data_IF_747940295721
#
_entry.id   IF_747940295721
#
_cell.length_a   1.000
_cell.length_b   1.000
_cell.length_c   1.000
_cell.angle_alpha   90.00
_cell.angle_beta   90.00
_cell.angle_gamma   90.00
#
_symmetry.space_group_name_H-M   'P 1'
#
loop_
_entity.id
_entity.type
_entity.pdbx_description
1 polymer ?
#
# COMPACT_ATOMS: atom_id res chain seq x y z
N UNK A 1 -6.44 -17.49 13.01
CA UNK A 1 -5.77 -16.71 12.77
C UNK A 1 -5.98 -15.94 12.57
N UNK A 2 -4.69 -15.69 12.57
CA UNK A 2 -4.09 -14.56 13.07
C UNK A 2 -3.75 -13.72 11.38
N UNK A 3 -4.50 -13.01 11.66
CA UNK A 3 -4.64 -11.92 10.81
C UNK A 3 -3.46 -11.01 11.40
N UNK A 4 -2.55 -10.49 10.41
CA UNK A 4 -1.71 -9.43 11.00
C UNK A 4 -1.96 -8.45 10.17
N UNK A 5 -2.48 -7.35 10.98
CA UNK A 5 -2.61 -6.13 10.67
C UNK A 5 -1.05 -5.02 11.02
N UNK A 6 -0.48 -4.89 9.59
CA UNK A 6 0.92 -4.12 10.20
C UNK A 6 0.91 -2.70 10.03
N UNK A 7 0.81 -1.90 10.92
CA UNK A 7 0.83 -0.63 10.51
C UNK A 7 2.12 -0.01 10.21
N UNK A 8 3.07 0.81 9.81
CA UNK A 8 4.28 0.88 9.66
C UNK A 8 4.24 2.78 10.02
N UNK A 9 4.53 2.97 10.98
CA UNK A 9 4.56 4.27 11.52
C UNK A 9 6.08 4.93 10.57
N UNK A 10 6.22 6.07 10.80
CA UNK A 10 7.02 7.53 10.39
C UNK A 10 6.53 7.88 12.14
N UNK A 11 7.51 7.28 12.79
CA UNK A 11 7.47 8.21 13.98
C UNK A 11 8.05 9.29 14.47
N UNK A 12 7.53 10.21 14.44
CA UNK A 12 7.80 11.52 14.38
C UNK A 12 7.08 12.15 15.43
N UNK A 13 8.07 12.41 16.40
CA UNK A 13 7.60 13.01 17.78
C UNK A 13 7.18 14.53 17.67
N UNK A 14 7.00 15.13 18.94
CA UNK A 14 6.64 16.33 19.05
C UNK A 14 5.76 16.75 18.16
N UNK A 15 4.94 16.02 18.21
CA UNK A 15 3.33 16.55 17.46
C UNK A 15 2.99 16.90 16.36
N UNK A 16 4.37 16.37 15.76
CA UNK A 16 3.62 16.54 14.35
C UNK A 16 3.44 15.41 13.73
N UNK A 17 2.28 15.12 12.54
CA UNK A 17 1.67 14.12 12.36
C UNK A 17 2.62 13.10 11.63
N UNK A 18 1.94 12.05 11.84
CA UNK A 18 2.56 10.38 11.47
C UNK A 18 1.56 10.24 10.09
N UNK A 19 2.47 10.00 9.11
CA UNK A 19 2.35 8.96 8.02
C UNK A 19 2.27 7.89 8.43
N UNK A 20 0.96 6.68 7.64
CA UNK A 20 1.20 5.56 8.19
C UNK A 20 0.50 5.17 7.13
N UNK A 21 1.61 4.45 6.71
CA UNK A 21 1.28 2.83 5.51
C UNK A 21 0.28 1.69 6.43
N UNK A 22 -0.72 1.12 6.13
CA UNK A 22 -1.33 -0.12 6.54
C UNK A 22 -1.52 -1.00 5.85
N UNK A 23 -0.94 -2.12 6.16
CA UNK A 23 -0.85 -3.13 5.35
C UNK A 23 -0.95 -4.52 6.61
N UNK A 24 -1.62 -4.79 5.06
CA UNK A 24 -2.56 -6.62 5.92
C UNK A 24 -1.84 -7.67 4.63
N UNK A 25 -1.09 -8.56 5.19
CA UNK A 25 -0.48 -9.50 4.69
C UNK A 25 -1.46 -10.73 4.39
N UNK A 26 -2.26 -10.64 5.09
CA UNK A 26 -3.13 -12.19 5.02
C UNK A 26 -4.88 -11.84 4.93
N UNK A 27 -5.55 -10.47 4.21
CA UNK A 27 -6.66 -10.42 4.25
C UNK A 27 -7.84 -12.00 4.17
N UNK A 28 -8.85 -11.89 4.64
CA UNK A 28 -9.64 -12.53 4.43
C UNK A 28 -10.53 -12.53 3.34
N UNK A 29 -11.07 -13.76 2.88
CA UNK A 29 -11.80 -13.38 1.52
C UNK A 29 -12.97 -12.59 2.27
N UNK A 30 -13.39 -12.45 3.52
CA UNK A 30 -15.02 -12.08 3.66
C UNK A 30 -14.67 -10.67 3.44
N UNK A 31 -13.14 -9.93 4.06
CA UNK A 31 -13.11 -9.03 4.23
C UNK A 31 -12.63 -8.41 3.12
N UNK A 32 -12.01 -8.91 1.55
CA UNK A 32 -11.77 -8.69 0.70
C UNK A 32 -13.55 -8.31 -0.11
N UNK A 33 -14.32 -8.83 0.05
CA UNK A 33 -15.73 -8.96 -0.27
C UNK A 33 -16.53 -7.92 0.32
N UNK A 34 -16.43 -7.62 1.52
CA UNK A 34 -17.14 -6.57 1.90
C UNK A 34 -16.61 -5.38 1.36
N UNK A 35 -15.48 -5.41 1.05
CA UNK A 35 -14.54 -4.03 0.83
C UNK A 35 -15.17 -3.87 -0.98
N UNK A 36 -15.23 -4.88 -1.56
CA UNK A 36 -15.81 -4.77 -2.63
C UNK A 36 -14.33 -4.35 -3.91
N UNK A 37 -13.59 -5.33 -3.63
CA UNK A 37 -12.62 -5.10 -4.09
C UNK A 37 -12.32 -5.81 -5.22
N UNK A 38 -13.41 -6.93 -6.14
CA UNK A 38 -13.11 -7.63 -7.02
C UNK A 38 -14.08 -6.15 -8.19
N UNK A 39 -14.47 -5.10 -8.11
CA UNK A 39 -15.09 -4.16 -8.47
C UNK A 39 -14.48 -3.39 -8.88
N UNK A 40 -12.55 -3.02 -7.67
CA UNK A 40 -12.31 -1.65 -8.50
C UNK A 40 -11.41 -2.04 -9.65
N UNK A 41 -10.75 -0.65 -10.14
CA UNK A 41 -9.77 -0.48 -10.84
C UNK A 41 -8.96 -1.19 -10.89
N UNK A 42 -7.88 -1.53 -12.04
CA UNK A 42 -6.93 -2.61 -11.82
C UNK A 42 -5.69 -1.42 -12.57
N UNK A 43 -4.37 -1.76 -11.59
CA UNK A 43 -3.15 -1.14 -12.78
C UNK A 43 -2.25 -2.01 -12.94
N UNK A 44 -1.66 -1.62 -14.02
CA UNK A 44 0.13 -2.54 -14.07
C UNK A 44 0.69 -1.77 -13.80
N UNK A 45 2.14 -2.06 -13.50
CA UNK A 45 3.02 -1.29 -14.05
C UNK A 45 4.70 -2.22 -14.13
N UNK A 46 5.48 -1.71 -14.78
CA UNK A 46 6.57 -2.67 -14.90
C UNK A 46 7.31 -2.69 -13.94
N UNK A 47 8.30 -3.15 -13.84
CA UNK A 47 9.93 -2.80 -12.89
C UNK A 47 10.25 -1.45 -13.28
N UNK A 48 10.35 -0.18 -12.10
CA UNK A 48 10.65 0.77 -12.59
C UNK A 48 11.09 1.11 -10.97
N UNK A 49 11.35 2.89 -11.26
CA UNK A 49 11.22 3.27 -9.81
C UNK A 49 10.86 4.75 -9.93
N UNK A 50 10.10 5.17 -9.39
CA UNK A 50 9.93 6.55 -9.72
C UNK A 50 9.20 7.51 -8.17
N UNK A 51 9.31 8.77 -8.27
CA UNK A 51 8.58 9.22 -6.78
C UNK A 51 7.11 8.75 -6.78
N UNK A 52 6.94 8.96 -5.77
CA UNK A 52 4.91 9.22 -5.54
C UNK A 52 3.88 9.39 -5.12
N UNK A 53 3.62 10.69 -5.13
CA UNK A 53 2.93 11.47 -3.73
C UNK A 53 1.46 11.37 -4.00
N UNK A 54 0.53 10.87 -2.54
CA UNK A 54 -0.58 10.65 -2.54
C UNK A 54 -1.31 11.67 -2.67
N UNK A 55 -2.35 11.94 -3.09
CA UNK A 55 -3.31 13.28 -3.16
C UNK A 55 -4.81 12.86 -2.35
N UNK A 56 -4.83 11.50 -2.46
CA UNK A 56 -5.98 11.24 -2.07
C UNK A 56 -5.52 9.97 -1.60
N UNK A 57 -6.38 9.18 -0.53
CA UNK A 57 -6.05 7.88 0.19
C UNK A 57 -6.40 6.82 -1.12
N UNK A 58 -5.52 5.80 -1.04
CA UNK A 58 -5.31 4.65 -1.75
C UNK A 58 -5.35 3.49 -0.98
N UNK A 59 -6.66 2.54 -1.14
CA UNK A 59 -6.52 1.35 -1.02
C UNK A 59 -6.27 0.38 -1.85
N UNK A 60 -5.17 -0.72 -2.07
CA UNK A 60 -5.49 -1.69 -2.99
C UNK A 60 -5.19 -3.20 -2.22
N UNK A 61 -5.15 -3.89 -3.41
CA UNK A 61 -5.06 -5.43 -2.83
C UNK A 61 -4.23 -5.65 -4.24
N UNK A 62 -3.11 -6.31 -3.71
CA UNK A 62 -2.05 -6.46 -5.17
C UNK A 62 -1.69 -7.89 -5.50
N UNK A 63 -2.31 -8.01 -6.76
CA UNK A 63 -2.50 -9.17 -6.92
C UNK A 63 -1.43 -10.09 -7.73
N UNK A 64 -0.62 -9.44 -8.36
CA UNK A 64 0.80 -9.62 -9.03
C UNK A 64 1.89 -9.15 -8.39
N UNK A 65 3.03 -9.66 -8.24
CA UNK A 65 4.14 -8.75 -7.94
C UNK A 65 4.92 -8.38 -6.86
N UNK A 66 5.37 -7.31 -7.04
CA UNK A 66 6.12 -6.61 -5.85
C UNK A 66 6.52 -5.43 -6.14
N UNK A 67 6.47 -4.71 -4.57
CA UNK A 67 6.78 -3.13 -4.77
C UNK A 67 7.83 -3.12 -3.32
N UNK A 68 8.73 -1.84 -3.43
CA UNK A 68 9.78 -1.85 -2.77
C UNK A 68 8.87 0.13 -1.90
N UNK A 69 8.28 -0.04 -1.26
CA UNK A 69 7.92 1.55 -0.68
C UNK A 69 8.35 2.13 -0.12
N UNK A 70 9.52 3.47 0.00
CA UNK A 70 9.94 4.21 0.79
C UNK A 70 9.35 5.42 1.10
N UNK A 71 8.90 5.26 2.14
CA UNK A 71 8.35 7.12 2.72
C UNK A 71 8.99 7.86 3.11
N UNK A 72 9.11 9.07 2.61
CA UNK A 72 9.87 10.26 2.92
C UNK A 72 10.34 10.04 4.76
N UNK A 73 11.07 10.03 4.81
CA UNK A 73 11.62 9.85 6.03
C UNK A 73 11.63 9.27 7.16
N UNK A 74 11.34 7.60 6.37
CA UNK A 74 10.74 6.45 6.98
C UNK A 74 11.65 5.55 5.99
N UNK A 75 11.11 3.84 6.68
CA UNK A 75 12.00 3.05 6.18
C UNK A 75 10.96 2.17 5.21
N UNK A 76 11.85 1.41 4.48
CA UNK A 76 11.06 0.81 3.28
C UNK A 76 10.39 -0.22 3.27
N UNK A 77 9.21 -0.13 2.67
CA UNK A 77 8.23 -1.38 3.33
C UNK A 77 7.96 -2.04 1.86
N UNK A 78 7.91 -3.71 2.04
CA UNK A 78 7.56 -4.94 0.87
C UNK A 78 6.43 -4.94 0.59
N UNK A 79 5.88 -4.96 -0.52
CA UNK A 79 4.44 -5.20 -0.26
C UNK A 79 4.27 -5.80 -1.80
N UNK A 80 3.82 -7.25 -1.48
CA UNK A 80 3.91 -7.79 -2.16
C UNK A 80 2.23 -8.84 -2.61
N UNK A 81 2.24 -9.76 -3.24
CA UNK A 81 0.93 -10.21 -4.26
C UNK A 81 0.56 -10.76 -3.00
N UNK A 82 -0.71 -10.72 -2.51
CA UNK A 82 -1.74 -10.85 -1.28
C UNK A 82 -1.86 -9.96 -0.42
N UNK A 83 -1.10 -9.15 -0.64
CA UNK A 83 -0.69 -7.86 0.24
C UNK A 83 -2.68 -6.96 0.14
N UNK A 84 -2.81 -6.22 0.98
CA UNK A 84 -4.30 -5.28 1.12
C UNK A 84 -3.20 -4.33 1.43
N UNK A 85 -3.34 -3.25 1.70
CA UNK A 85 -2.58 -1.95 1.35
C UNK A 85 -3.17 -0.46 1.64
N UNK A 86 -3.20 -0.01 2.41
CA UNK A 86 -3.87 1.88 2.65
C UNK A 86 -2.93 2.60 2.48
N UNK A 87 -2.61 3.29 1.67
CA UNK A 87 -1.67 4.72 1.73
C UNK A 87 -2.14 5.89 1.49
N UNK A 88 -2.05 6.81 3.07
CA UNK A 88 -2.89 7.86 3.70
C UNK A 88 -2.63 8.95 2.64
N UNK A 89 -3.45 9.82 2.40
CA UNK A 89 -3.67 11.07 1.45
C UNK A 89 -2.46 11.96 1.96
N UNK A 90 -1.50 12.84 1.32
CA UNK A 90 -0.70 13.26 1.87
C UNK A 90 0.68 12.59 1.87
N UNK A 91 0.68 11.20 1.59
CA UNK A 91 2.11 10.16 1.54
C UNK A 91 3.11 10.63 0.44
N UNK A 92 4.50 11.14 0.91
CA UNK A 92 5.42 11.38 -0.21
C UNK A 92 6.41 10.34 -0.39
N UNK A 93 7.05 9.12 -1.44
CA UNK A 93 6.89 8.23 -1.05
C UNK A 93 8.09 8.12 -2.45
N UNK A 94 8.83 7.62 -2.59
CA UNK A 94 9.72 6.75 -4.06
C UNK A 94 8.60 5.12 -3.59
N UNK A 95 8.98 5.05 -4.98
CA UNK A 95 8.55 3.30 -5.33
C UNK A 95 9.73 2.82 -6.27
N UNK A 96 9.80 1.67 -5.99
CA UNK A 96 10.49 0.38 -6.88
C UNK A 96 9.48 -0.85 -7.00
N UNK A 97 9.02 -0.57 -8.29
CA UNK A 97 8.49 -2.00 -8.73
C UNK A 97 9.57 -2.87 -8.95
N UNK A 98 9.44 -3.80 -8.28
CA UNK A 98 10.44 -4.85 -8.52
C UNK A 98 10.10 -6.31 -9.10
N UNK A 99 9.16 -6.36 -9.69
CA UNK A 99 8.20 -7.35 -10.12
C UNK A 99 7.29 -6.79 -10.56
N UNK A 100 6.69 -7.17 -11.68
CA UNK A 100 5.58 -6.67 -12.35
C UNK A 100 4.63 -6.81 -11.44
N UNK A 101 3.73 -5.25 -11.76
CA UNK A 101 2.86 -5.64 -10.37
C UNK A 101 1.42 -5.16 -11.20
N UNK A 102 0.34 -5.86 -10.69
CA UNK A 102 -0.65 -5.87 -10.92
C UNK A 102 -1.95 -5.54 -9.93
N UNK A 103 -2.67 -4.40 -9.36
CA UNK A 103 -3.11 -3.94 -8.13
C UNK A 103 -5.00 -3.99 -8.62
N UNK A 104 -5.46 -4.16 -7.72
CA UNK A 104 -7.08 -3.46 -7.86
C UNK A 104 -6.61 -2.38 -6.74
N UNK A 105 -7.35 -0.94 -6.93
CA UNK A 105 -7.12 -0.14 -6.10
C UNK A 105 -7.83 0.95 -6.21
N UNK A 106 -8.75 1.61 -5.05
CA UNK A 106 -9.42 2.86 -5.19
C UNK A 106 -8.85 3.91 -4.50
N UNK A 107 -9.46 4.71 -4.99
CA UNK A 107 -9.03 6.14 -4.02
C UNK A 107 -10.53 6.87 -3.20
N UNK A 108 -10.15 7.58 -2.32
CA UNK A 108 -11.27 7.74 -1.26
C UNK A 108 -10.52 9.24 -0.71
#
# INVERSE_FOLDING_TARGET
MNRKLIAVFLRIFKGLHMTQIIIDHNPSQEKLKELGVSSWSIWDCEPSKFPLDFGMTESAYVLEGEIRVTPQGGETVVIKAGDFVVFPKGLKSNWEVTKQLKKHYKHS
#
